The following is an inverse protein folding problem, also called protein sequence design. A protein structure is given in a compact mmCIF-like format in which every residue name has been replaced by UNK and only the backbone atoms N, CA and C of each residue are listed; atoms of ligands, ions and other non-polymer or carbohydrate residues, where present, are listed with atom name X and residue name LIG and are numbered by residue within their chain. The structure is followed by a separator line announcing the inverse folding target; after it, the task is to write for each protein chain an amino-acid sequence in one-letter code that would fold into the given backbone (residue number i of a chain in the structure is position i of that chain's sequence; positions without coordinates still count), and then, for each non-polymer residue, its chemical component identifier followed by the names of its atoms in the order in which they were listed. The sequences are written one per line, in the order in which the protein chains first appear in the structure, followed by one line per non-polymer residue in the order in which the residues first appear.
data_IF_204707419470
#
_entry.id   IF_204707419470
#
_cell.length_a   1.000
_cell.length_b   1.000
_cell.length_c   1.000
_cell.angle_alpha   90.00
_cell.angle_beta   90.00
_cell.angle_gamma   90.00
#
_symmetry.space_group_name_H-M   'P 1'
#
loop_
_entity.id
_entity.type
_entity.pdbx_description
1 polymer ?
#
# COMPACT_ATOMS: atom_id res chain seq x y z
N UNK A 1 9.92 25.81 -6.63
CA UNK A 1 9.71 24.38 -6.74
C UNK A 1 8.79 24.37 -5.43
N UNK A 2 7.36 23.94 -5.33
CA UNK A 2 6.68 23.20 -4.42
C UNK A 2 5.39 22.55 -4.67
N UNK A 3 4.61 23.40 -5.72
CA UNK A 3 3.23 22.73 -5.20
C UNK A 3 2.82 20.59 -5.76
N UNK A 4 3.62 20.67 -6.40
CA UNK A 4 3.39 18.75 -7.09
C UNK A 4 3.87 17.62 -6.02
N UNK A 5 4.84 18.34 -4.71
CA UNK A 5 5.44 17.11 -3.92
C UNK A 5 4.49 17.10 -3.45
N UNK A 6 3.44 18.22 -2.42
CA UNK A 6 2.52 18.11 -1.36
C UNK A 6 1.35 17.70 -1.62
N UNK A 7 0.98 17.93 -3.24
CA UNK A 7 -0.22 16.42 -3.64
C UNK A 7 0.10 15.06 -3.62
N UNK A 8 1.63 15.26 -3.93
CA UNK A 8 2.04 13.58 -3.99
C UNK A 8 1.64 13.00 -2.28
N UNK A 9 2.69 13.47 -1.56
CA UNK A 9 2.59 13.48 -0.25
C UNK A 9 1.07 12.85 0.30
N UNK A 10 0.16 14.25 -0.12
CA UNK A 10 -1.51 13.83 0.77
C UNK A 10 -1.83 12.83 -0.03
N UNK A 11 -1.75 12.22 -1.68
CA UNK A 11 -2.26 11.29 -2.15
C UNK A 11 -2.17 10.12 -1.56
N UNK A 12 -0.86 9.88 -0.63
CA UNK A 12 0.16 9.05 -0.30
C UNK A 12 -0.60 8.72 1.51
N UNK A 13 -1.05 9.75 1.88
CA UNK A 13 -1.89 9.74 3.54
C UNK A 13 -2.82 9.25 3.30
N UNK A 14 -3.88 9.94 2.21
CA UNK A 14 -5.29 9.38 1.97
C UNK A 14 -5.05 7.67 1.84
N UNK A 15 -4.38 7.13 0.50
CA UNK A 15 -4.01 5.55 0.49
C UNK A 15 -3.55 4.86 1.52
N UNK A 16 -2.47 5.67 2.39
CA UNK A 16 -2.00 4.57 4.00
C UNK A 16 -3.87 4.91 4.81
N UNK A 17 -4.52 5.94 4.86
CA UNK A 17 -5.53 6.00 5.52
C UNK A 17 -6.58 5.19 5.46
N UNK A 18 -6.97 4.82 4.05
CA UNK A 18 -7.62 3.74 3.62
C UNK A 18 -7.34 1.95 4.45
N UNK A 19 -5.81 2.28 3.71
CA UNK A 19 -4.96 1.25 4.16
C UNK A 19 -5.49 0.56 5.74
N UNK A 20 -5.29 1.40 7.03
CA UNK A 20 -5.30 1.38 8.20
C UNK A 20 -6.89 0.78 8.21
N UNK A 21 -7.88 1.94 7.48
CA UNK A 21 -9.38 1.22 8.14
C UNK A 21 -10.02 -0.29 7.56
N UNK A 22 -9.44 -0.32 5.92
CA UNK A 22 -9.66 -2.00 5.78
C UNK A 22 -9.19 -2.82 6.33
N UNK A 23 -7.46 -2.47 7.05
CA UNK A 23 -6.75 -3.60 7.58
C UNK A 23 -7.58 -3.70 9.39
N UNK A 24 -8.49 -2.50 9.83
CA UNK A 24 -8.97 -2.47 10.99
C UNK A 24 -10.29 -3.35 10.99
N UNK A 25 -10.79 -3.08 9.71
CA UNK A 25 -12.12 -3.84 9.32
C UNK A 25 -11.81 -5.53 9.02
N UNK A 26 -10.97 -6.01 8.33
CA UNK A 26 -10.24 -7.47 8.58
C UNK A 26 -10.38 -7.87 9.65
N UNK A 27 -9.47 -6.99 10.82
CA UNK A 27 -9.53 -7.61 12.26
C UNK A 27 -10.50 -7.11 12.85
N UNK A 28 -11.55 -6.45 12.80
CA UNK A 28 -12.64 -7.16 13.41
C UNK A 28 -12.53 -5.67 14.91
N UNK A 29 -11.42 -4.48 14.34
CA UNK A 29 -10.82 -3.44 15.47
C UNK A 29 -11.55 -2.47 14.61
N UNK A 30 -12.30 -1.75 13.87
CA UNK A 30 -12.61 -1.14 13.11
C UNK A 30 -13.58 0.06 13.96
N UNK A 31 -14.68 -0.62 14.68
CA UNK A 31 -15.44 0.17 15.80
C UNK A 31 -14.28 0.82 17.18
N UNK A 32 -13.03 -0.21 17.45
CA UNK A 32 -11.85 0.46 18.40
C UNK A 32 -10.68 1.24 17.86
N UNK A 33 -10.61 1.73 16.59
CA UNK A 33 -9.82 2.29 15.84
C UNK A 33 -10.88 3.66 15.61
N UNK A 34 -12.14 3.81 15.55
CA UNK A 34 -13.03 4.76 15.55
C UNK A 34 -13.00 5.47 16.90
N UNK A 35 -12.99 5.00 18.04
CA UNK A 35 -12.47 5.44 19.38
C UNK A 35 -11.49 5.15 19.99
N UNK A 36 -10.35 5.33 18.58
CA UNK A 36 -9.07 5.84 19.49
C UNK A 36 -8.18 6.70 20.38
N UNK A 37 -8.00 5.86 21.67
CA UNK A 37 -7.93 6.37 22.77
C UNK A 37 -8.79 5.98 24.38
N UNK A 38 -9.96 5.05 24.23
CA UNK A 38 -10.20 4.61 24.89
C UNK A 38 -10.45 3.51 24.88
N UNK A 39 -10.60 2.69 23.20
CA UNK A 39 -11.12 1.26 23.20
C UNK A 39 -9.87 0.53 22.96
N UNK A 40 -9.20 1.02 21.63
CA UNK A 40 -7.95 0.80 21.40
C UNK A 40 -6.74 0.69 22.09
N UNK A 41 -6.57 -0.88 21.77
CA UNK A 41 -5.40 -1.27 22.80
C UNK A 41 -3.50 -0.99 22.35
N UNK A 42 -2.28 -0.61 22.97
CA UNK A 42 -1.41 -0.85 22.44
C UNK A 42 -1.09 -2.28 20.96
N UNK A 43 -1.61 -3.08 21.82
CA UNK A 43 -1.35 -4.56 20.96
C UNK A 43 -2.39 -4.58 20.04
N UNK A 44 -3.49 -3.69 19.56
CA UNK A 44 -4.07 -3.71 18.43
C UNK A 44 -4.04 -2.60 17.83
N UNK A 45 -3.47 -1.81 18.09
CA UNK A 45 -2.71 -0.75 17.09
C UNK A 45 -1.44 -1.45 16.43
N UNK A 46 -1.20 -2.07 17.29
CA UNK A 46 0.33 -2.55 16.83
C UNK A 46 -0.17 -3.90 15.17
N UNK A 47 -1.01 -4.42 16.06
CA UNK A 47 -1.71 -5.75 14.67
C UNK A 47 -2.14 -5.06 13.51
N UNK A 48 -3.05 -3.87 13.79
CA UNK A 48 -3.14 -2.71 12.58
C UNK A 48 -1.74 -2.64 11.66
N UNK A 49 -0.75 -2.08 12.65
CA UNK A 49 0.14 -1.64 11.83
C UNK A 49 0.82 -2.74 10.95
N UNK A 50 1.30 -4.10 12.17
CA UNK A 50 1.97 -4.84 11.46
C UNK A 50 1.61 -5.87 9.93
N UNK A 51 -0.14 -5.45 10.53
CA UNK A 51 -0.70 -6.05 8.90
C UNK A 51 -1.31 -5.56 7.75
N UNK A 52 -1.05 -3.89 7.84
CA UNK A 52 -0.68 -2.80 6.64
C UNK A 52 0.65 -3.07 6.42
N UNK A 53 2.19 -3.05 7.20
CA UNK A 53 2.90 -3.50 6.70
C UNK A 53 3.40 -5.01 5.73
N UNK A 54 2.72 -5.89 5.93
CA UNK A 54 2.83 -6.96 5.50
C UNK A 54 1.81 -6.87 3.59
N UNK A 55 0.91 -6.26 4.13
CA UNK A 55 0.23 -6.20 2.80
C UNK A 55 0.79 -4.87 1.87
N UNK A 56 1.82 -3.89 2.43
CA UNK A 56 2.45 -3.36 1.57
C UNK A 56 3.60 -3.93 0.77
N UNK A 57 4.46 -4.69 1.82
CA UNK A 57 5.59 -5.95 1.41
C UNK A 57 4.87 -6.67 0.17
N UNK A 58 3.46 -7.33 0.32
CA UNK A 58 2.97 -8.12 -1.06
C UNK A 58 2.53 -7.33 -2.05
N UNK A 59 2.38 -5.65 -2.08
CA UNK A 59 2.02 -5.01 -2.70
C UNK A 59 3.23 -4.85 -3.95
N UNK A 60 4.48 -4.45 -2.92
CA UNK A 60 5.81 -4.40 -3.89
C UNK A 60 6.62 -5.58 -4.44
N UNK A 61 6.31 -6.58 -3.72
CA UNK A 61 6.69 -7.55 -4.22
C UNK A 61 6.23 -7.72 -6.15
N UNK A 62 4.46 -8.34 -5.60
CA UNK A 62 3.42 -8.04 -6.87
C UNK A 62 3.84 -7.03 -8.00
N UNK A 63 4.32 -5.81 -7.63
CA UNK A 63 4.54 -5.01 -8.60
C UNK A 63 6.02 -4.69 -8.96
N UNK A 64 7.04 -5.40 -8.69
CA UNK A 64 8.23 -5.81 -9.03
C UNK A 64 8.28 -6.70 -9.78
N UNK A 65 7.30 -8.04 -9.66
CA UNK A 65 6.97 -8.83 -10.67
C UNK A 65 6.60 -8.54 -12.29
N UNK A 66 5.44 -7.95 -11.53
CA UNK A 66 5.21 -7.37 -12.98
C UNK A 66 5.54 -6.39 -13.47
N UNK A 67 6.70 -5.50 -13.01
CA UNK A 67 7.21 -4.54 -14.10
C UNK A 67 8.40 -5.34 -14.54
N UNK A 68 9.09 -6.85 -13.97
CA UNK A 68 9.90 -8.01 -14.35
C UNK A 68 9.19 -8.03 -15.93
N UNK A 69 8.00 -8.63 -15.84
CA UNK A 69 7.06 -8.96 -16.97
C UNK A 69 6.81 -7.85 -17.80
N UNK A 70 6.86 -6.86 -17.44
CA UNK A 70 6.55 -5.91 -18.69
C UNK A 70 7.69 -5.70 -19.43
N UNK A 71 9.14 -5.82 -18.40
CA UNK A 71 10.21 -5.35 -19.41
C UNK A 71 10.68 -6.65 -20.04
N UNK A 72 10.12 -7.72 -19.85
CA UNK A 72 10.65 -8.57 -20.39
C UNK A 72 9.37 -8.40 -22.14
N UNK A 73 8.39 -8.39 -21.81
CA UNK A 73 7.30 -8.10 -23.11
C UNK A 73 8.05 -7.09 -23.99
N UNK A 74 8.52 -6.12 -23.27
CA UNK A 74 8.86 -4.85 -24.23
C UNK A 74 10.50 -4.98 -25.24
N UNK A 75 11.34 -6.00 -24.67
CA UNK A 75 12.62 -6.64 -24.86
C UNK A 75 11.85 -7.38 -26.61
N UNK A 76 11.20 -8.32 -25.81
CA UNK A 76 10.37 -9.77 -27.19
C UNK A 76 9.87 -8.78 -28.37
N UNK A 77 9.13 -7.46 -27.92
CA UNK A 77 8.73 -6.62 -29.35
C UNK A 77 9.98 -5.74 -29.75
N UNK A 78 11.15 -5.93 -29.43
CA UNK A 78 12.09 -5.20 -29.65
C UNK A 78 12.74 -5.83 -30.64
N UNK A 79 12.92 -7.42 -30.31
CA UNK A 79 13.75 -8.13 -31.45
C UNK A 79 13.07 -8.96 -32.62
N UNK A 80 11.22 -8.77 -32.10
CA UNK A 80 10.66 -9.33 -33.75
C UNK A 80 10.76 -7.65 -34.19
N UNK A 81 10.94 -6.45 -34.28
CA UNK A 81 10.59 -5.74 -34.78
C UNK A 81 12.18 -5.14 -35.67
N UNK A 82 13.16 -5.72 -35.81
CA UNK A 82 14.69 -5.66 -36.05
C UNK A 82 14.36 -6.49 -38.00
N UNK A 83 15.10 -5.08 -38.72
CA UNK A 83 14.67 -5.79 -39.92
C UNK A 83 15.49 -7.12 -40.36
#
# INVERSE_FOLDING_TARGET
MSHKKDNDRLRTEEHLDKLKWETAKELGLDDDLANAGEDLTVREAGKIGGNMVRKLVKAGEKALAEEGERKTRLNLRKEGDKP
#
